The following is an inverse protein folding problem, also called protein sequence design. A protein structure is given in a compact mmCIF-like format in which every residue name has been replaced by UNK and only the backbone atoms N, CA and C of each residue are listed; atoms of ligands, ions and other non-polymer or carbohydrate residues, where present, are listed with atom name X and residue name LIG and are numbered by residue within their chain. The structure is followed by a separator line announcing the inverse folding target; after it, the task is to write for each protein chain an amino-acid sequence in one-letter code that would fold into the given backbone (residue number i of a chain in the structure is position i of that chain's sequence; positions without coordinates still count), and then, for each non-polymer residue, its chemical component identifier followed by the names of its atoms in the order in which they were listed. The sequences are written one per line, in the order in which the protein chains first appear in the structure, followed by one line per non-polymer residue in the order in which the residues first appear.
data_IF_221405515295
#
_entry.id   IF_221405515295
#
_cell.length_a   1.000
_cell.length_b   1.000
_cell.length_c   1.000
_cell.angle_alpha   90.00
_cell.angle_beta   90.00
_cell.angle_gamma   90.00
#
_symmetry.space_group_name_H-M   'P 1'
#
loop_
_entity.id
_entity.type
_entity.pdbx_description
1 polymer ?
#
# COMPACT_ATOMS: atom_id res chain seq x y z
N UNK A 1 3.24 26.39 -4.64
CA UNK A 1 3.58 25.77 -3.48
C UNK A 1 4.47 24.93 -3.41
N UNK A 2 5.48 24.58 -2.47
CA UNK A 2 6.41 23.69 -2.33
C UNK A 2 5.70 22.64 -1.41
N UNK A 3 6.15 21.34 -2.30
CA UNK A 3 5.59 20.11 -1.72
C UNK A 3 6.29 19.03 -1.08
N UNK A 4 6.01 18.48 -0.12
CA UNK A 4 6.93 17.55 0.60
C UNK A 4 6.39 15.91 0.25
N UNK A 5 7.05 15.19 -0.40
CA UNK A 5 6.11 13.82 -0.50
C UNK A 5 7.55 12.79 0.32
N UNK A 6 7.08 12.34 1.31
CA UNK A 6 7.58 11.35 2.52
C UNK A 6 7.64 9.94 1.85
N UNK A 7 8.71 9.30 1.74
CA UNK A 7 9.36 8.11 1.53
C UNK A 7 10.21 7.68 -0.21
N UNK A 8 10.36 6.69 -0.35
CA UNK A 8 11.48 6.07 -1.19
C UNK A 8 10.80 5.29 -2.09
N UNK A 9 9.81 4.67 -1.39
CA UNK A 9 9.09 3.28 -2.55
C UNK A 9 8.61 3.68 -4.15
N UNK A 10 8.18 2.68 -4.80
CA UNK A 10 7.53 3.24 -6.02
C UNK A 10 5.92 3.92 -5.86
N UNK A 11 5.77 3.89 -5.08
CA UNK A 11 4.12 4.64 -4.37
C UNK A 11 4.63 6.04 -3.96
N UNK A 12 5.43 6.31 -3.32
CA UNK A 12 6.33 7.82 -3.29
C UNK A 12 6.79 8.47 -4.88
N UNK A 13 7.63 7.03 -5.39
CA UNK A 13 7.60 8.11 -6.82
C UNK A 13 6.43 8.34 -7.10
N UNK A 14 5.37 7.22 -7.32
CA UNK A 14 3.86 8.16 -8.56
C UNK A 14 3.22 9.09 -7.35
N UNK A 15 3.00 9.08 -6.61
CA UNK A 15 2.59 10.40 -5.83
C UNK A 15 3.00 11.81 -5.88
N UNK A 16 4.58 11.01 -6.23
CA UNK A 16 5.34 12.83 -6.23
C UNK A 16 5.25 12.95 -8.17
N UNK A 17 5.34 12.01 -9.04
CA UNK A 17 4.57 12.23 -10.33
C UNK A 17 3.32 13.06 -10.33
N UNK A 18 2.36 12.57 -10.12
CA UNK A 18 1.50 12.95 -10.19
C UNK A 18 1.09 14.29 -9.34
N UNK A 19 1.49 14.50 -8.15
CA UNK A 19 1.89 15.77 -7.61
C UNK A 19 2.53 17.26 -8.25
N UNK A 20 3.01 16.79 -8.69
CA UNK A 20 4.36 17.78 -10.08
C UNK A 20 3.47 17.91 -11.08
N UNK A 21 2.27 17.12 -11.59
CA UNK A 21 1.05 17.54 -12.66
C UNK A 21 0.42 18.69 -12.26
N UNK A 22 0.38 19.06 -10.91
CA UNK A 22 -0.77 20.21 -9.98
C UNK A 22 -0.08 21.23 -10.67
N UNK A 23 -0.83 22.41 -11.24
CA UNK A 23 -1.09 23.50 -11.74
C UNK A 23 -0.60 24.95 -9.83
N UNK A 24 -0.72 23.94 -8.66
CA UNK A 24 -0.43 24.43 -7.70
C UNK A 24 1.45 23.99 -7.23
N UNK A 25 1.83 23.18 -8.12
CA UNK A 25 2.98 22.33 -7.66
C UNK A 25 3.94 23.58 -8.26
N UNK A 26 4.57 24.01 -8.00
CA UNK A 26 5.98 24.78 -7.79
C UNK A 26 7.48 23.83 -7.70
N UNK A 27 7.26 23.56 -6.53
CA UNK A 27 8.18 22.65 -6.28
C UNK A 27 7.94 21.52 -5.46
N UNK A 28 8.74 19.87 -6.12
CA UNK A 28 8.13 18.49 -5.59
C UNK A 28 9.72 18.21 -4.53
N UNK A 29 9.39 18.14 -3.24
CA UNK A 29 10.41 17.51 -2.80
C UNK A 29 9.99 16.12 -2.38
N UNK A 30 10.97 15.22 -2.42
CA UNK A 30 10.97 13.80 -1.91
C UNK A 30 11.93 13.29 -0.88
N UNK A 31 11.74 12.78 0.20
CA UNK A 31 12.46 12.59 1.48
C UNK A 31 12.54 10.81 1.62
N UNK A 32 13.17 9.79 1.57
CA UNK A 32 14.60 10.41 0.89
C UNK A 32 14.39 10.61 -0.22
N UNK A 33 13.45 9.97 -0.99
CA UNK A 33 13.10 9.59 -2.51
C UNK A 33 13.80 8.02 -3.24
N UNK A 34 14.27 7.97 -3.89
CA UNK A 34 14.90 7.33 -5.15
C UNK A 34 15.57 7.61 -6.20
N UNK A 35 16.24 6.80 -6.83
CA UNK A 35 16.73 7.23 -8.42
C UNK A 35 16.02 7.81 -9.16
N UNK A 36 14.37 6.96 -9.86
CA UNK A 36 13.69 7.22 -10.15
C UNK A 36 12.96 9.07 -9.60
N UNK A 37 13.01 9.46 -9.02
CA UNK A 37 12.83 10.39 -8.11
C UNK A 37 13.86 11.17 -8.34
N UNK A 38 15.28 11.49 -8.38
CA UNK A 38 16.24 12.08 -8.60
C UNK A 38 16.28 12.17 -10.05
N UNK A 39 16.03 11.42 -11.30
CA UNK A 39 15.88 11.46 -12.45
C UNK A 39 14.67 12.65 -13.01
N UNK A 40 13.50 12.81 -12.15
CA UNK A 40 12.30 13.27 -13.00
C UNK A 40 12.85 15.02 -12.87
N UNK A 41 13.42 15.40 -13.99
CA UNK A 41 13.21 17.00 -13.86
C UNK A 41 12.56 17.94 -12.84
N UNK A 42 11.49 17.53 -12.83
CA UNK A 42 10.68 18.71 -11.68
C UNK A 42 10.51 18.12 -10.31
N UNK A 43 10.99 16.79 -9.89
CA UNK A 43 11.89 16.55 -8.17
C UNK A 43 12.85 16.54 -7.82
N UNK A 44 12.72 17.27 -6.18
CA UNK A 44 13.75 17.41 -5.67
C UNK A 44 14.34 16.06 -4.54
N UNK A 45 15.00 14.86 -4.55
CA UNK A 45 15.57 14.23 -3.60
C UNK A 45 16.03 15.21 -2.07
N UNK A 46 15.62 14.67 -1.21
CA UNK A 46 16.06 15.29 -0.03
C UNK A 46 16.75 14.56 1.05
N UNK A 47 18.02 14.52 1.34
CA UNK A 47 18.47 13.00 1.89
C UNK A 47 18.11 12.96 3.36
N UNK A 48 17.29 12.80 3.74
CA UNK A 48 16.57 12.43 5.32
C UNK A 48 15.59 11.43 5.16
N UNK A 49 16.11 10.59 5.95
CA UNK A 49 14.90 9.39 6.38
C UNK A 49 13.53 9.48 6.51
N UNK A 50 12.65 8.59 6.14
CA UNK A 50 11.29 8.93 6.13
C UNK A 50 10.97 9.21 8.07
N UNK A 51 11.57 8.17 8.55
CA UNK A 51 11.14 7.84 9.87
C UNK A 51 12.37 9.39 10.87
N UNK A 52 12.92 10.21 10.37
CA UNK A 52 13.66 11.18 11.59
C UNK A 52 12.45 12.25 11.59
N UNK A 53 11.70 11.99 12.16
CA UNK A 53 10.76 13.22 12.17
C UNK A 53 11.35 14.54 12.95
N UNK A 54 12.29 15.08 13.59
CA UNK A 54 12.52 16.21 13.81
C UNK A 54 13.31 17.24 12.68
N UNK A 55 14.25 16.07 11.76
CA UNK A 55 14.94 16.68 10.47
C UNK A 55 13.75 17.14 9.43
N UNK A 56 12.96 15.94 9.01
CA UNK A 56 11.48 16.15 8.49
C UNK A 56 10.85 17.73 8.65
N UNK A 57 10.85 17.86 10.18
CA UNK A 57 10.12 19.10 10.51
C UNK A 57 10.67 20.46 10.31
N UNK A 58 12.35 20.07 10.71
CA UNK A 58 12.99 21.51 10.37
C UNK A 58 13.34 22.15 8.71
N UNK A 59 13.24 20.84 8.00
CA UNK A 59 13.21 20.79 6.83
C UNK A 59 12.02 21.34 6.13
N UNK A 60 10.86 21.23 6.45
CA UNK A 60 9.54 21.43 6.10
C UNK A 60 9.39 23.18 6.77
N UNK A 61 10.04 23.52 8.15
CA UNK A 61 9.61 25.08 8.15
C UNK A 61 11.14 25.82 7.47
N UNK A 62 11.95 25.41 7.42
CA UNK A 62 13.01 26.58 6.79
C UNK A 62 12.89 26.39 5.14
N UNK A 63 12.45 25.44 4.45
CA UNK A 63 11.53 25.54 3.23
C UNK A 63 10.65 26.12 2.88
N UNK A 64 9.41 26.24 3.88
CA UNK A 64 8.34 27.09 4.21
C UNK A 64 7.32 25.78 3.33
N UNK A 65 7.29 24.01 3.34
CA UNK A 65 6.64 23.64 2.64
C UNK A 65 5.15 23.88 3.11
N UNK A 66 4.84 24.10 1.90
CA UNK A 66 3.26 24.20 1.66
C UNK A 66 2.20 22.85 2.25
N UNK A 67 2.63 21.91 1.39
CA UNK A 67 1.73 20.72 2.16
C UNK A 67 2.58 19.51 2.19
N UNK A 68 2.66 18.43 3.06
CA UNK A 68 3.02 17.37 2.95
C UNK A 68 2.25 16.13 2.68
N UNK A 69 2.59 15.27 2.14
CA UNK A 69 2.25 13.79 1.94
C UNK A 69 3.03 12.45 2.39
N UNK A 70 2.42 11.70 3.23
CA UNK A 70 3.14 10.70 4.01
C UNK A 70 3.05 9.57 2.85
N UNK A 71 3.78 8.61 2.39
CA UNK A 71 3.93 7.67 1.62
C UNK A 71 3.52 6.34 2.10
N UNK A 72 4.55 5.51 3.19
CA UNK A 72 4.76 4.52 4.17
C UNK A 72 4.36 4.92 5.27
N UNK A 73 3.70 3.80 6.03
CA UNK A 73 3.19 3.41 7.46
C UNK A 73 4.28 3.74 8.76
N UNK A 74 5.56 3.96 8.28
CA UNK A 74 6.35 4.00 9.26
C UNK A 74 6.21 5.14 9.68
N UNK A 75 6.37 6.42 8.96
CA UNK A 75 6.49 7.75 9.63
C UNK A 75 4.68 7.67 10.88
N UNK A 76 4.23 7.44 9.76
CA UNK A 76 3.04 7.49 10.63
C UNK A 76 2.44 7.47 12.13
N UNK A 77 2.95 5.92 12.01
CA UNK A 77 3.20 5.26 13.44
C UNK A 77 3.55 5.84 14.60
N UNK A 78 4.79 6.45 14.38
CA UNK A 78 5.80 6.58 15.03
C UNK A 78 5.29 8.48 15.43
N UNK A 79 4.18 9.25 14.84
CA UNK A 79 3.50 10.16 15.05
C UNK A 79 4.07 11.61 14.07
N UNK A 80 4.92 11.41 12.80
CA UNK A 80 4.67 12.27 12.00
C UNK A 80 3.25 13.49 11.74
N UNK A 81 2.46 12.94 11.73
CA UNK A 81 1.55 13.63 11.05
C UNK A 81 1.25 14.35 13.20
N UNK A 82 1.29 13.89 14.08
CA UNK A 82 1.23 14.59 15.29
C UNK A 82 1.99 15.79 15.64
N UNK A 83 3.33 15.83 15.59
CA UNK A 83 4.29 16.48 15.20
C UNK A 83 4.11 17.93 14.03
N UNK A 84 3.84 17.86 13.16
CA UNK A 84 3.40 18.70 11.52
C UNK A 84 2.44 19.64 12.15
N UNK A 85 1.51 18.61 12.57
CA UNK A 85 0.21 19.69 13.11
C UNK A 85 0.37 20.62 14.29
N UNK A 86 1.34 19.98 15.18
CA UNK A 86 1.63 20.84 16.15
C UNK A 86 2.28 21.85 15.96
N UNK A 87 2.86 21.99 14.85
CA UNK A 87 3.98 22.88 14.41
C UNK A 87 3.51 23.74 13.65
N UNK A 88 1.71 23.53 12.93
CA UNK A 88 1.23 24.49 12.24
C UNK A 88 1.43 23.93 10.49
N UNK A 89 1.87 23.25 10.38
CA UNK A 89 1.82 22.69 9.09
C UNK A 89 1.19 21.69 8.53
N UNK A 90 0.76 21.98 7.26
CA UNK A 90 -0.71 21.34 6.33
C UNK A 90 0.04 19.60 6.17
N UNK A 91 -0.03 18.88 6.50
CA UNK A 91 0.08 17.13 6.33
C UNK A 91 -0.69 16.31 6.30
N UNK A 92 -0.93 15.39 5.00
CA UNK A 92 -2.10 14.58 4.43
C UNK A 92 -1.25 13.48 5.50
N UNK A 93 -2.40 12.88 6.17
CA UNK A 93 -2.23 11.42 6.40
C UNK A 93 -3.01 11.56 8.16
N UNK A 94 -2.82 10.46 8.30
CA UNK A 94 -3.45 9.92 9.85
C UNK A 94 -2.84 10.42 10.67
N UNK A 95 -3.00 10.93 12.11
CA UNK A 95 -2.20 11.06 13.53
C UNK A 95 -1.89 9.40 13.95
N UNK A 96 -0.66 9.45 14.68
CA UNK A 96 0.00 8.19 15.26
C UNK A 96 -1.56 7.23 16.05
N UNK A 97 -2.62 8.00 16.74
CA UNK A 97 -3.59 6.68 17.33
C UNK A 97 -4.83 6.20 16.44
N UNK A 98 -4.93 7.30 15.13
CA UNK A 98 -5.29 6.68 13.95
C UNK A 98 -4.64 5.99 13.28
N UNK A 99 -3.91 5.63 12.50
CA UNK A 99 -2.64 4.99 12.30
C UNK A 99 -2.72 3.57 13.04
N UNK A 100 -2.93 3.89 13.91
CA UNK A 100 -3.21 1.84 14.59
C UNK A 100 -3.87 0.84 14.10
N UNK A 101 -5.03 1.45 13.14
CA UNK A 101 -5.66 0.85 12.60
C UNK A 101 -4.26 -0.35 11.80
N UNK A 102 -3.48 0.17 11.33
CA UNK A 102 -2.11 -0.57 10.37
C UNK A 102 -1.30 -1.18 11.66
N UNK A 103 -0.91 -0.37 12.27
CA UNK A 103 0.15 -0.69 13.25
C UNK A 103 -0.02 -1.67 13.93
N UNK A 104 -1.41 -2.18 14.64
CA UNK A 104 -1.52 -2.88 15.72
C UNK A 104 -2.79 -3.84 15.03
N UNK A 105 -2.83 -5.00 14.26
CA UNK A 105 -3.31 -6.07 14.24
C UNK A 105 -4.60 -6.49 14.86
N UNK A 106 -4.04 -6.60 16.29
CA UNK A 106 -4.62 -6.97 17.45
C UNK A 106 -6.21 -5.35 17.72
N UNK A 107 -5.69 -4.53 17.86
CA UNK A 107 -6.26 -3.03 17.96
C UNK A 107 -7.68 -3.28 16.50
N UNK A 108 -6.96 -3.44 15.91
CA UNK A 108 -7.85 -3.66 14.37
C UNK A 108 -9.21 -4.32 14.18
N UNK A 109 -9.03 -5.71 14.55
CA UNK A 109 -9.67 -6.34 14.91
C UNK A 109 -10.60 -6.20 15.86
N UNK A 110 -10.43 -5.73 17.06
CA UNK A 110 -11.25 -5.46 18.17
C UNK A 110 -11.93 -4.64 17.28
N UNK A 111 -11.17 -3.03 17.05
CA UNK A 111 -11.99 -2.16 16.70
C UNK A 111 -13.09 -2.67 15.67
N UNK A 112 -12.68 -3.22 14.74
CA UNK A 112 -14.29 -4.62 13.50
C UNK A 112 -14.93 -4.84 14.90
N UNK A 113 -14.92 -5.67 15.32
CA UNK A 113 -15.55 -6.16 16.42
C UNK A 113 -17.00 -5.43 16.95
N UNK A 114 -15.79 -4.34 17.79
CA UNK A 114 -16.97 -3.27 18.36
C UNK A 114 -17.56 -2.29 17.45
N UNK A 115 -17.32 -1.96 16.14
CA UNK A 115 -17.90 -1.39 15.70
C UNK A 115 -18.91 -2.26 14.66
N UNK A 116 -19.06 -3.59 14.80
CA UNK A 116 -19.71 -4.70 13.86
C UNK A 116 -19.49 -4.68 12.47
N UNK A 117 -17.65 -4.20 12.07
CA UNK A 117 -17.20 -4.20 10.32
C UNK A 117 -17.32 -5.76 10.04
N UNK A 118 -17.54 -6.29 8.82
CA UNK A 118 -17.48 -7.56 8.58
C UNK A 118 -15.76 -7.58 8.73
N UNK A 119 -15.77 -9.24 9.27
CA UNK A 119 -14.29 -9.24 9.37
C UNK A 119 -14.32 -10.99 9.65
N UNK A 120 -13.15 -11.71 9.00
CA UNK A 120 -12.99 -12.90 9.41
C UNK A 120 -12.92 -12.83 11.41
N UNK A 121 -13.67 -14.47 11.81
CA UNK A 121 -13.38 -14.83 12.99
C UNK A 121 -12.29 -14.77 13.57
N UNK A 122 -11.90 -14.08 14.74
CA UNK A 122 -10.79 -13.89 15.38
C UNK A 122 -9.96 -14.19 16.82
N UNK A 123 -9.41 -14.64 17.47
CA UNK A 123 -8.39 -14.26 18.60
C UNK A 123 -7.35 -14.01 18.74
N UNK A 124 -6.91 -13.46 20.11
CA UNK A 124 -5.58 -12.39 20.18
C UNK A 124 -5.04 -13.73 21.46
N UNK A 125 -3.83 -13.71 21.25
CA UNK A 125 -2.82 -14.82 22.11
C UNK A 125 -1.06 -14.25 22.02
N UNK A 126 -1.14 -14.06 23.76
CA UNK A 126 0.45 -13.46 24.05
C UNK A 126 1.27 -14.72 24.76
N UNK A 127 0.09 -16.26 24.46
CA UNK A 127 1.17 -17.45 25.36
C UNK A 127 0.59 -18.58 24.33
N UNK A 128 1.31 -19.41 24.24
CA UNK A 128 1.66 -20.75 22.95
C UNK A 128 0.44 -21.44 23.38
N UNK A 129 0.51 -22.18 24.63
CA UNK A 129 -0.79 -22.95 25.08
C UNK A 129 -1.67 -22.88 24.63
N UNK A 130 -2.35 -21.57 25.10
CA UNK A 130 -3.88 -21.14 25.07
C UNK A 130 -4.03 -20.90 23.09
N UNK A 131 -2.94 -20.28 22.80
CA UNK A 131 -3.29 -20.31 20.59
C UNK A 131 -3.24 -21.58 20.14
N UNK A 132 -2.21 -22.80 20.48
CA UNK A 132 -2.51 -24.51 20.46
C UNK A 132 -3.70 -25.26 20.49
N UNK A 133 -4.47 -24.74 21.54
CA UNK A 133 -5.24 -25.36 22.19
C UNK A 133 -6.98 -25.05 21.51
N UNK A 134 -7.04 -23.01 20.77
CA UNK A 134 -7.90 -22.75 20.01
C UNK A 134 -7.65 -23.51 18.53
N UNK A 135 -6.36 -23.52 17.98
CA UNK A 135 -6.05 -23.95 16.63
C UNK A 135 -6.42 -25.61 16.82
N UNK A 136 -6.43 -26.46 17.70
CA UNK A 136 -7.16 -27.71 17.64
C UNK A 136 -8.26 -27.96 17.57
N UNK A 137 -8.86 -26.64 18.22
CA UNK A 137 -10.81 -26.49 18.20
C UNK A 137 -11.07 -26.31 16.65
N UNK A 138 -10.38 -24.93 16.04
CA UNK A 138 -11.03 -24.50 14.80
C UNK A 138 -10.61 -25.37 13.65
N UNK A 139 -9.35 -26.07 13.71
CA UNK A 139 -8.78 -26.59 12.70
C UNK A 139 -7.92 -25.80 11.51
N UNK A 140 -8.08 -26.55 10.02
CA UNK A 140 -7.25 -25.39 9.44
C UNK A 140 -8.34 -26.07 8.04
N UNK A 141 -8.09 -25.00 6.93
CA UNK A 141 -7.12 -23.87 7.02
C UNK A 141 -7.45 -22.73 7.76
N UNK A 142 -6.84 -22.40 8.38
CA UNK A 142 -6.56 -20.92 9.20
C UNK A 142 -5.58 -19.76 8.83
N UNK A 143 -5.82 -18.79 9.36
CA UNK A 143 -4.30 -17.51 9.49
C UNK A 143 -3.86 -17.18 10.55
N UNK A 144 -2.84 -17.35 10.65
CA UNK A 144 -2.09 -17.41 11.75
C UNK A 144 -0.88 -15.26 11.78
N UNK A 145 -1.24 -14.55 12.01
CA UNK A 145 -0.73 -13.54 11.92
C UNK A 145 -0.39 -12.32 13.48
N UNK A 146 1.63 -12.03 12.91
CA UNK A 146 1.66 -11.38 13.68
C UNK A 146 1.36 -9.85 13.92
N UNK A 147 1.41 -9.65 15.31
CA UNK A 147 1.26 -8.39 15.42
C UNK A 147 1.59 -7.02 15.29
N UNK A 148 1.77 -5.94 14.96
CA UNK A 148 2.37 -4.85 14.20
C UNK A 148 2.90 -4.68 12.76
N UNK A 149 3.87 -4.17 12.64
CA UNK A 149 4.53 -4.09 11.05
C UNK A 149 5.54 -4.87 11.08
N UNK A 150 5.10 -5.96 10.18
CA UNK A 150 5.92 -6.76 9.78
C UNK A 150 6.25 -6.80 7.90
N UNK A 151 5.65 -6.04 7.52
CA UNK A 151 6.26 -5.95 6.33
C UNK A 151 5.30 -6.72 4.92
N UNK A 152 4.02 -7.80 5.15
CA UNK A 152 3.56 -8.55 4.76
C UNK A 152 4.19 -9.60 5.03
N UNK A 153 5.49 -10.00 6.21
CA UNK A 153 5.80 -11.17 5.99
C UNK A 153 5.27 -11.70 7.30
N UNK A 154 4.78 -11.26 8.41
CA UNK A 154 4.03 -11.95 9.52
C UNK A 154 2.56 -12.28 9.31
N UNK A 155 2.21 -13.15 8.30
CA UNK A 155 1.15 -13.22 7.81
C UNK A 155 1.02 -14.89 7.09
N UNK A 156 0.72 -15.89 7.87
CA UNK A 156 0.90 -17.11 7.63
C UNK A 156 -0.67 -17.60 7.38
N UNK A 157 -0.66 -18.21 6.36
CA UNK A 157 -2.13 -19.04 5.52
C UNK A 157 -1.95 -20.36 6.28
N UNK A 158 -2.19 -21.27 7.05
CA UNK A 158 -2.18 -22.51 7.04
C UNK A 158 -2.83 -23.62 6.89
N UNK A 159 -2.64 -23.72 6.23
CA UNK A 159 -3.77 -25.12 5.27
C UNK A 159 -3.60 -25.71 5.81
N UNK A 160 -2.54 -26.88 6.71
CA UNK A 160 -2.85 -27.87 7.63
C UNK A 160 -2.49 -27.58 9.14
N UNK A 161 -3.14 -28.19 9.83
CA UNK A 161 -2.84 -27.99 11.51
C UNK A 161 -1.52 -27.97 11.96
N UNK A 162 -0.30 -28.50 11.23
CA UNK A 162 0.56 -28.85 12.06
C UNK A 162 1.52 -26.94 11.32
N UNK A 163 0.80 -27.05 10.20
CA UNK A 163 1.84 -25.59 9.85
C UNK A 163 0.98 -24.10 10.77
N UNK A 164 0.02 -24.68 11.11
CA UNK A 164 -0.42 -23.52 12.42
C UNK A 164 0.50 -23.31 13.28
N UNK A 165 0.00 -24.82 13.77
CA UNK A 165 0.79 -25.37 15.13
C UNK A 165 2.58 -24.83 15.14
N UNK A 166 3.19 -24.56 14.02
CA UNK A 166 4.25 -24.03 13.51
C UNK A 166 4.46 -22.72 13.40
N UNK A 167 3.68 -22.00 12.83
CA UNK A 167 3.53 -20.69 13.12
C UNK A 167 3.44 -20.13 13.97
N UNK A 168 2.82 -20.03 15.31
CA UNK A 168 2.51 -20.12 16.16
C UNK A 168 3.64 -20.38 17.40
N UNK A 169 4.32 -21.63 17.27
CA UNK A 169 5.72 -21.66 17.52
C UNK A 169 6.67 -20.85 17.52
N UNK A 170 6.89 -20.33 15.84
CA UNK A 170 7.66 -19.84 15.58
C UNK A 170 7.41 -17.81 15.48
N UNK A 171 6.35 -17.20 15.83
CA UNK A 171 5.93 -16.07 16.40
C UNK A 171 6.39 -15.91 18.10
N UNK A 172 5.53 -16.55 18.54
CA UNK A 172 5.14 -16.30 19.91
C UNK A 172 6.64 -17.13 20.95
N UNK A 173 7.14 -18.07 20.55
CA UNK A 173 8.17 -18.60 21.35
C UNK A 173 9.58 -18.50 20.31
N UNK A 174 10.23 -18.85 18.87
CA UNK A 174 10.69 -18.12 18.43
C UNK A 174 11.38 -16.82 18.45
N UNK A 175 10.21 -16.13 18.75
CA UNK A 175 10.97 -14.23 18.44
C UNK A 175 11.35 -14.02 17.03
N UNK A 176 10.27 -14.89 15.94
CA UNK A 176 11.13 -14.30 14.48
C UNK A 176 10.61 -13.03 13.81
N UNK A 177 9.68 -12.31 14.71
CA UNK A 177 9.29 -10.85 14.23
C UNK A 177 9.39 -10.06 15.49
N UNK A 178 10.56 -10.03 16.41
CA UNK A 178 10.98 -9.23 17.22
C UNK A 178 9.69 -8.74 18.32
N UNK A 179 9.42 -7.29 17.90
CA UNK A 179 8.69 -7.04 19.48
C UNK A 179 6.99 -7.22 18.67
N UNK A 180 6.83 -7.66 17.43
CA UNK A 180 6.18 -7.84 16.76
C UNK A 180 5.13 -8.94 16.60
N UNK A 181 6.11 -10.34 17.10
CA UNK A 181 5.71 -11.58 17.58
C UNK A 181 5.45 -12.07 18.82
N UNK A 182 5.54 -10.89 19.89
CA UNK A 182 5.19 -10.79 21.25
C UNK A 182 3.63 -10.98 21.67
N UNK A 183 2.87 -10.39 20.58
CA UNK A 183 1.13 -11.09 20.24
C UNK A 183 0.75 -11.82 18.78
N UNK A 184 0.09 -12.33 18.80
CA UNK A 184 -0.64 -13.03 17.35
C UNK A 184 -2.33 -12.81 17.26
N UNK A 185 -2.78 -12.42 16.09
CA UNK A 185 -4.06 -13.43 16.01
C UNK A 185 -4.39 -14.48 14.70
N UNK A 186 -5.15 -15.33 15.87
CA UNK A 186 -5.31 -16.58 14.93
C UNK A 186 -6.81 -16.01 14.27
N UNK A 187 -7.19 -16.11 12.81
CA UNK A 187 -8.37 -15.57 12.01
C UNK A 187 -8.68 -17.10 11.46
N UNK A 188 -9.75 -16.80 11.26
CA UNK A 188 -10.78 -17.84 10.33
C UNK A 188 -9.98 -17.17 9.05
N UNK A 189 -9.90 -18.64 7.84
CA UNK A 189 -9.69 -18.64 6.38
C UNK A 189 -10.67 -17.64 6.03
N UNK A 190 -10.50 -16.94 4.99
CA UNK A 190 -11.50 -16.21 4.24
C UNK A 190 -11.27 -16.54 2.84
N UNK A 191 -12.72 -17.44 2.42
CA UNK A 191 -12.36 -17.50 0.34
C UNK A 191 -13.41 -16.40 -0.16
N UNK A 192 -12.55 -16.19 -1.48
CA UNK A 192 -13.19 -15.51 -2.23
C UNK A 192 -12.31 -14.57 -2.85
N UNK A 193 -12.08 -13.61 -3.76
CA UNK A 193 -11.60 -12.69 -4.19
C UNK A 193 -11.03 -11.41 -3.53
N UNK A 194 -9.76 -11.00 -3.30
CA UNK A 194 -9.18 -10.16 -2.97
C UNK A 194 -8.83 -8.70 -3.55
N UNK A 195 -9.67 -7.70 -3.16
CA UNK A 195 -10.18 -6.52 -3.73
C UNK A 195 -9.30 -5.42 -2.64
N UNK A 196 -8.38 -4.33 -3.80
CA UNK A 196 -7.76 -2.98 -2.52
C UNK A 196 -8.91 -1.78 -3.02
N UNK A 197 -9.76 -1.10 -0.96
CA UNK A 197 -10.24 -0.58 -1.89
C UNK A 197 -9.66 0.86 -1.15
N UNK A 198 -9.81 1.89 -1.65
CA UNK A 198 -8.78 3.08 -0.83
C UNK A 198 -9.51 4.33 -1.22
N UNK A 199 -9.77 4.50 -0.08
CA UNK A 199 -10.63 6.46 -0.19
C UNK A 199 -9.49 7.60 0.87
N UNK A 200 -9.83 8.47 0.15
CA UNK A 200 -9.71 9.82 0.61
C UNK A 200 -10.20 9.95 2.08
N UNK A 201 -9.99 10.61 2.96
CA UNK A 201 -10.70 11.05 4.51
C UNK A 201 -9.78 12.09 4.86
N UNK A 202 -11.21 13.14 5.46
CA UNK A 202 -10.59 14.49 5.77
C UNK A 202 -11.00 14.43 7.20
N UNK A 203 -11.74 13.11 7.84
CA UNK A 203 -12.39 13.51 9.22
C UNK A 203 -13.49 12.92 9.32
N UNK A 204 -14.36 13.59 8.36
CA UNK A 204 -15.96 13.42 8.08
C UNK A 204 -16.13 12.81 7.13
N UNK A 205 -15.56 13.59 5.75
CA UNK A 205 -15.94 13.03 4.58
C UNK A 205 -14.93 12.24 4.18
N UNK A 206 -15.71 11.28 3.02
CA UNK A 206 -15.01 10.31 2.25
C UNK A 206 -15.08 10.49 0.46
N UNK A 207 -13.84 10.70 -0.24
CA UNK A 207 -13.80 10.38 -1.25
C UNK A 207 -12.95 9.15 -1.95
N UNK A 208 -14.01 8.52 -2.32
CA UNK A 208 -13.40 6.74 -2.72
C UNK A 208 -12.45 7.40 -3.86
N UNK A 209 -10.83 6.53 -3.66
CA UNK A 209 -10.18 6.35 -4.85
C UNK A 209 -10.29 5.09 -6.09
N UNK A 210 -9.66 4.69 -7.56
CA UNK A 210 -9.96 3.94 -8.29
C UNK A 210 -9.59 2.83 -7.32
N UNK A 211 -10.94 1.54 -7.66
CA UNK A 211 -10.00 0.65 -7.13
C UNK A 211 -8.86 -0.27 -7.68
N UNK A 212 -8.33 -1.65 -6.75
CA UNK A 212 -7.15 -2.04 -7.51
C UNK A 212 -7.51 -3.71 -6.97
N UNK A 213 -6.78 -4.25 -7.64
CA UNK A 213 -6.83 -5.57 -7.36
C UNK A 213 -4.95 -6.07 -7.38
N UNK A 214 -4.44 -6.11 -6.38
CA UNK A 214 -2.43 -6.86 -6.32
C UNK A 214 -2.65 -8.67 -5.67
N UNK A 215 -1.26 -8.30 -6.98
CA UNK A 215 -0.55 -9.94 -6.49
C UNK A 215 -0.07 -10.05 -5.56
N UNK A 216 -0.53 -10.82 -4.39
CA UNK A 216 0.90 -10.74 -3.08
C UNK A 216 1.57 -12.26 -3.41
N UNK A 217 1.04 -13.14 -3.72
CA UNK A 217 2.41 -14.11 -4.10
C UNK A 217 3.19 -14.05 -5.13
N UNK A 218 4.70 -14.76 -4.94
CA UNK A 218 5.62 -14.15 -5.47
C UNK A 218 5.54 -15.26 -6.87
N UNK A 219 4.93 -15.92 -7.39
CA UNK A 219 5.23 -16.85 -8.45
C UNK A 219 3.84 -16.62 -8.89
N UNK A 220 3.49 -17.19 -10.27
CA UNK A 220 2.93 -17.23 -11.34
C UNK A 220 2.02 -18.49 -10.84
N UNK A 221 0.44 -18.27 -11.27
CA UNK A 221 -0.50 -19.28 -10.73
C UNK A 221 -0.79 -19.01 -9.06
N UNK A 222 -0.46 -17.55 -8.89
CA UNK A 222 -0.60 -17.76 -7.26
C UNK A 222 0.39 -18.41 -6.61
N UNK A 223 1.59 -18.54 -6.67
CA UNK A 223 2.30 -19.85 -5.52
C UNK A 223 3.74 -19.34 -5.06
N UNK A 224 4.13 -20.06 -4.48
CA UNK A 224 5.11 -19.28 -3.10
C UNK A 224 4.75 -18.74 -2.06
N UNK A 225 6.01 -18.07 -1.39
CA UNK A 225 5.50 -17.39 -0.73
C UNK A 225 4.77 -16.19 -0.51
N UNK A 226 4.31 -14.95 0.29
CA UNK A 226 3.55 -14.01 0.39
C UNK A 226 4.63 -12.96 -0.06
N UNK A 227 4.27 -11.67 -0.44
CA UNK A 227 5.22 -10.37 -0.75
C UNK A 227 4.35 -9.15 -0.40
N UNK A 228 4.91 -7.95 -0.42
CA UNK A 228 4.46 -6.46 -0.69
C UNK A 228 3.52 -6.52 -1.66
N UNK A 229 3.34 -7.64 -3.28
CA UNK A 229 2.82 -7.38 -4.31
C UNK A 229 3.57 -7.04 -5.24
N UNK A 230 3.53 -8.29 -6.42
CA UNK A 230 3.85 -8.51 -7.57
C UNK A 230 3.68 -7.75 -8.70
N UNK A 231 2.18 -6.92 -8.70
CA UNK A 231 1.81 -5.92 -9.36
C UNK A 231 0.47 -6.08 -9.32
N UNK A 232 -0.45 -4.83 -9.93
CA UNK A 232 -1.69 -4.56 -9.34
C UNK A 232 -2.00 -4.47 -11.15
N UNK A 233 -3.70 -4.26 -10.81
CA UNK A 233 -4.16 -3.32 -11.91
C UNK A 233 -5.73 -2.90 -11.34
N UNK A 234 -5.88 -1.70 -11.51
CA UNK A 234 -7.18 -0.55 -11.79
C UNK A 234 -8.03 -0.04 -13.02
N UNK A 235 -9.26 -0.57 -12.75
CA UNK A 235 -10.01 -0.71 -11.63
C UNK A 235 -10.34 -2.22 -11.42
N UNK A 236 -10.83 -2.53 -10.03
CA UNK A 236 -11.17 -4.04 -9.96
C UNK A 236 -12.22 -4.65 -10.27
N UNK A 237 -12.16 -5.53 -11.26
CA UNK A 237 -13.82 -5.63 -11.73
C UNK A 237 -14.22 -6.81 -10.92
N UNK A 238 -13.74 -7.08 -9.44
CA UNK A 238 -15.11 -7.89 -8.35
C UNK A 238 -15.58 -6.44 -8.12
N UNK A 239 -15.55 -5.80 -7.54
CA UNK A 239 -15.97 -4.50 -7.36
C UNK A 239 -16.93 -3.82 -8.26
N UNK A 240 -18.14 -5.02 -8.17
CA UNK A 240 -19.07 -3.92 -8.89
C UNK A 240 -19.47 -2.55 -8.37
N UNK A 241 -20.39 -1.84 -8.98
CA UNK A 241 -21.43 -0.68 -8.30
C UNK A 241 -22.13 -1.23 -7.18
N UNK A 242 -22.30 -2.42 -6.71
CA UNK A 242 -23.20 -2.96 -5.85
C UNK A 242 -22.57 -3.19 -4.13
N UNK A 243 -21.17 -3.68 -4.95
CA UNK A 243 -20.41 -4.10 -4.05
C UNK A 243 -19.89 -2.93 -3.12
N UNK A 244 -19.38 -2.01 -4.44
CA UNK A 244 -18.77 -0.45 -3.82
C UNK A 244 -19.60 0.22 -2.74
N UNK A 245 -21.15 0.10 -3.16
CA UNK A 245 -21.80 0.64 -2.24
C UNK A 245 -22.13 -0.06 -1.02
N UNK A 246 -21.98 -1.59 -0.79
CA UNK A 246 -22.07 -2.14 0.19
C UNK A 246 -20.70 -2.01 1.19
N UNK A 247 -19.77 -1.78 0.70
CA UNK A 247 -17.98 -1.88 1.04
C UNK A 247 -18.09 0.14 1.68
N UNK A 248 -19.06 0.78 1.15
CA UNK A 248 -18.52 1.89 1.41
C UNK A 248 -20.09 2.29 3.13
N UNK A 249 -21.09 1.26 2.79
CA UNK A 249 -22.02 1.38 4.23
C UNK A 249 -21.76 0.49 5.05
N UNK A 250 -21.11 -0.95 5.20
CA UNK A 250 -20.90 -1.74 5.80
C UNK A 250 -18.94 -1.77 6.50
N UNK A 251 -18.26 -1.35 5.37
CA UNK A 251 -16.81 -1.00 5.92
C UNK A 251 -16.43 0.46 5.78
N UNK A 252 -16.37 1.24 5.21
CA UNK A 252 -15.82 2.67 5.27
C UNK A 252 -16.98 3.10 6.26
N UNK A 253 -17.91 3.74 5.97
CA UNK A 253 -18.25 4.62 7.02
C UNK A 253 -18.13 4.49 8.39
N UNK A 254 -18.92 3.07 8.84
CA UNK A 254 -18.51 2.47 9.83
C UNK A 254 -17.01 2.78 10.48
N UNK A 255 -16.01 2.59 9.36
CA UNK A 255 -14.65 3.13 9.68
C UNK A 255 -14.23 4.17 10.56
N UNK A 256 -14.66 5.39 10.11
CA UNK A 256 -14.36 6.57 10.23
C UNK A 256 -15.45 6.94 11.06
N UNK A 257 -16.65 7.05 11.06
CA UNK A 257 -17.24 7.03 12.21
C UNK A 257 -16.84 6.57 13.61
N UNK A 258 -16.65 5.53 13.58
CA UNK A 258 -16.48 4.82 14.47
C UNK A 258 -14.82 5.03 15.37
N UNK A 259 -13.43 5.65 14.03
CA UNK A 259 -12.56 6.12 14.87
C UNK A 259 -12.88 7.46 15.11
N UNK A 260 -13.68 8.09 14.80
CA UNK A 260 -14.40 9.40 15.53
C UNK A 260 -14.90 9.08 16.70
N UNK A 261 -15.92 8.33 17.18
CA UNK A 261 -16.61 8.03 18.09
C UNK A 261 -15.06 7.64 19.13
N UNK A 262 -14.33 6.56 18.95
CA UNK A 262 -13.40 6.64 19.62
C UNK A 262 -12.25 7.49 20.00
N UNK A 263 -12.71 9.25 19.13
CA UNK A 263 -11.59 10.31 19.27
C UNK A 263 -10.06 10.23 18.24
N UNK A 264 -10.06 8.93 17.79
CA UNK A 264 -9.59 9.23 17.19
C UNK A 264 -9.68 8.83 15.74
N UNK A 265 -10.15 10.70 15.19
CA UNK A 265 -10.81 10.96 13.90
C UNK A 265 -9.32 10.71 12.82
N UNK A 266 -9.65 10.20 11.75
CA UNK A 266 -9.29 9.94 10.52
C UNK A 266 -9.71 10.74 9.65
N UNK A 267 -7.87 11.11 9.16
CA UNK A 267 -7.76 11.80 8.05
C UNK A 267 -6.57 11.44 7.13
N UNK A 268 -6.54 11.23 5.72
CA UNK A 268 -5.81 10.68 5.17
C UNK A 268 -5.85 9.58 3.83
N UNK A 269 -5.34 9.03 3.50
CA UNK A 269 -5.72 7.83 2.41
C UNK A 269 -6.09 6.38 3.34
N UNK A 270 -7.59 6.04 3.41
CA UNK A 270 -7.57 4.43 4.19
C UNK A 270 -7.83 3.48 2.89
N UNK A 271 -6.82 2.40 3.00
CA UNK A 271 -7.16 1.27 2.28
C UNK A 271 -7.64 0.37 3.42
N UNK A 272 -8.85 -0.13 2.52
CA UNK A 272 -9.14 -1.43 2.79
C UNK A 272 -8.78 -2.71 2.44
N UNK A 273 -8.41 -3.35 2.57
CA UNK A 273 -7.58 -4.50 1.79
C UNK A 273 -8.96 -5.87 2.21
N UNK A 274 -9.51 -5.85 1.14
CA UNK A 274 -11.15 -6.93 1.50
C UNK A 274 -11.11 -7.88 0.70
N UNK A 275 -11.92 -9.05 1.50
CA UNK A 275 -12.41 -10.44 0.85
C UNK A 275 -13.62 -10.27 -0.10
N UNK A 276 -13.60 -10.90 -1.33
CA UNK A 276 -14.97 -10.48 -1.75
C UNK A 276 -15.60 -11.94 -1.37
N UNK A 277 -16.43 -12.39 -1.03
CA UNK A 277 -17.26 -13.69 -1.13
C UNK A 277 -17.90 -13.90 -2.48
N UNK A 278 -18.63 -15.12 -3.02
CA UNK A 278 -19.36 -15.81 -3.69
C UNK A 278 -20.45 -14.84 -4.14
N UNK A 279 -21.09 -14.43 -2.77
CA UNK A 279 -22.58 -13.59 -2.31
C UNK A 279 -22.28 -12.20 -2.49
N UNK A 280 -20.77 -12.05 -3.06
CA UNK A 280 -20.44 -10.44 -2.74
C UNK A 280 -20.34 -9.67 -2.08
N UNK A 281 -20.85 -10.54 -0.45
CA UNK A 281 -20.04 -10.17 0.69
C UNK A 281 -19.05 -9.62 1.07
N UNK A 282 -18.45 -8.21 1.17
CA UNK A 282 -17.15 -7.74 1.62
C UNK A 282 -16.89 -8.05 3.27
N UNK A 283 -15.97 -8.66 3.53
CA UNK A 283 -14.95 -8.90 5.07
C UNK A 283 -13.43 -8.29 4.84
N UNK A 284 -13.16 -7.53 5.64
CA UNK A 284 -11.94 -6.63 6.23
C UNK A 284 -10.89 -7.77 6.52
N UNK A 285 -9.63 -7.82 5.43
CA UNK A 285 -8.68 -8.68 5.70
C UNK A 285 -7.65 -7.67 6.84
N UNK A 286 -7.51 -6.35 6.11
CA UNK A 286 -6.62 -5.58 6.99
C UNK A 286 -6.75 -4.23 6.47
N UNK A 287 -6.04 -3.27 7.41
CA UNK A 287 -6.62 -1.92 6.72
C UNK A 287 -4.90 -1.49 6.52
N UNK A 288 -4.69 -0.27 5.95
CA UNK A 288 -3.58 -0.03 5.82
C UNK A 288 -3.59 1.79 5.38
N UNK A 289 -3.09 2.43 6.43
CA UNK A 289 -3.72 3.66 6.89
C UNK A 289 -2.49 4.89 5.92
N UNK A 290 -2.29 4.41 4.92
CA UNK A 290 -1.49 5.11 3.49
C UNK A 290 -2.10 3.85 2.47
N UNK A 291 -1.79 5.21 0.85
CA UNK A 291 -1.60 4.24 0.13
C UNK A 291 -1.18 2.82 -0.66
N UNK A 292 -1.77 1.76 -1.34
CA UNK A 292 -0.76 0.87 -1.42
C UNK A 292 0.09 0.53 -2.68
N UNK A 293 1.01 -0.03 -2.09
CA UNK A 293 2.11 -0.41 -2.38
C UNK A 293 2.35 -1.78 -3.38
N UNK A 294 1.70 -2.13 -4.64
CA UNK A 294 2.05 -1.43 -5.56
C UNK A 294 0.81 -1.12 -6.35
N UNK A 295 -0.38 -0.58 -5.61
CA UNK A 295 -1.78 -0.26 -6.50
C UNK A 295 -1.73 1.40 -6.82
N UNK A 296 -0.73 1.99 -6.06
CA UNK A 296 -0.74 3.70 -6.66
C UNK A 296 -0.61 4.00 -7.62
N UNK A 297 0.80 2.93 -8.55
CA UNK A 297 1.50 3.12 -9.64
C UNK A 297 -0.08 3.10 -10.85
N UNK A 298 -0.15 2.33 -10.89
CA UNK A 298 -1.96 1.95 -11.71
C UNK A 298 -2.47 3.02 -11.77
N UNK A 299 -3.26 3.29 -10.30
CA UNK A 299 -3.85 4.02 -9.52
C UNK A 299 -3.46 5.55 -10.44
N UNK A 300 -2.58 6.07 -9.87
CA UNK A 300 -1.78 7.58 -10.09
C UNK A 300 -2.04 7.57 -11.39
N UNK A 301 -1.81 6.97 -12.69
CA UNK A 301 -1.56 6.75 -13.98
C UNK A 301 -3.33 7.21 -14.64
N UNK A 302 -4.29 6.66 -13.82
CA UNK A 302 -5.49 7.12 -14.37
C UNK A 302 -6.15 7.95 -13.52
N UNK A 303 -5.40 8.95 -12.39
CA UNK A 303 -6.42 10.24 -12.07
C UNK A 303 -6.00 10.95 -13.04
N UNK A 304 -7.23 11.61 -13.07
CA UNK A 304 -7.11 12.93 -13.95
C UNK A 304 -6.94 14.30 -13.15
N UNK A 305 -7.71 13.91 -11.83
CA UNK A 305 -7.96 14.85 -10.75
C UNK A 305 -6.70 15.51 -10.10
N UNK A 306 -6.47 16.79 -10.00
CA UNK A 306 -5.33 17.34 -9.48
C UNK A 306 -5.09 16.75 -8.12
N UNK A 307 -4.19 15.94 -7.78
CA UNK A 307 -3.85 15.10 -6.61
C UNK A 307 -3.59 15.82 -5.23
N UNK A 308 -2.82 17.45 -5.75
CA UNK A 308 -2.54 18.26 -4.66
C UNK A 308 -3.42 18.89 -3.95
N UNK A 309 -4.67 19.31 -5.17
CA UNK A 309 -6.10 20.00 -4.81
C UNK A 309 -6.77 19.32 -3.70
N UNK A 310 -6.69 17.67 -3.59
CA UNK A 310 -7.43 16.92 -3.17
C UNK A 310 -7.18 16.52 -1.27
N UNK A 311 -5.69 16.90 -1.84
CA UNK A 311 -4.90 16.47 -0.41
C UNK A 311 -5.28 17.58 0.51
N UNK A 312 -5.08 18.73 -0.35
CA UNK A 312 -5.46 20.39 0.45
C UNK A 312 -6.83 20.12 1.17
N UNK A 313 -7.75 19.71 0.21
CA UNK A 313 -9.05 19.78 0.68
C UNK A 313 -9.55 18.79 1.63
N UNK A 314 -9.17 17.46 1.48
CA UNK A 314 -8.67 16.95 2.59
C UNK A 314 -8.33 17.36 3.84
N UNK A 315 -7.28 18.38 3.93
CA UNK A 315 -6.34 18.71 5.15
C UNK A 315 -7.35 19.67 5.84
N UNK A 316 -8.20 20.90 4.98
CA UNK A 316 -9.38 21.53 5.12
C UNK A 316 -10.66 21.15 5.68
N UNK A 317 -11.12 19.63 5.79
CA UNK A 317 -12.30 19.60 6.06
C UNK A 317 -13.42 19.43 4.74
N UNK A 318 -12.56 19.42 3.39
CA UNK A 318 -13.84 19.83 2.32
C UNK A 318 -13.19 18.90 1.29
N UNK A 319 -13.65 17.78 1.63
CA UNK A 319 -13.27 16.59 0.25
C UNK A 319 -15.20 16.74 -0.12
N UNK A 320 -16.41 16.73 0.63
CA UNK A 320 -17.82 17.05 0.19
C UNK A 320 -18.03 17.87 -1.41
N UNK A 321 -16.68 19.03 -1.25
CA UNK A 321 -16.54 19.70 -2.40
C UNK A 321 -16.24 19.39 -3.53
N UNK A 322 -15.26 18.15 -3.60
CA UNK A 322 -14.51 17.25 -4.40
C UNK A 322 -15.08 16.48 -4.86
N UNK A 323 -14.77 15.91 -6.33
CA UNK A 323 -14.79 14.77 -6.91
C UNK A 323 -13.63 14.01 -7.76
N UNK A 324 -13.33 12.81 -8.12
CA UNK A 324 -12.09 12.58 -8.65
C UNK A 324 -12.77 12.29 -10.03
N UNK A 325 -11.79 12.26 -11.07
CA UNK A 325 -12.05 11.85 -12.15
C UNK A 325 -10.80 11.15 -12.96
N UNK A 326 -10.96 9.81 -13.49
CA UNK A 326 -10.53 8.83 -14.01
C UNK A 326 -10.56 8.36 -15.43
N UNK A 327 -9.20 8.05 -15.89
CA UNK A 327 -8.79 7.92 -17.42
C UNK A 327 -9.98 6.48 -17.15
N UNK A 328 -10.96 6.45 -17.93
CA UNK A 328 -12.23 5.04 -18.31
C UNK A 328 -10.74 4.25 -18.48
N UNK A 329 -10.11 4.26 -19.11
CA UNK A 329 -8.97 3.06 -19.35
C UNK A 329 -8.17 2.30 -18.61
N UNK A 330 -8.44 0.82 -18.06
CA UNK A 330 -7.72 -0.04 -16.96
C UNK A 330 -6.16 0.68 -17.31
N UNK A 331 -5.39 0.40 -16.04
CA UNK A 331 -4.30 0.43 -15.93
C UNK A 331 -3.38 -1.00 -15.48
N UNK A 332 -2.39 -1.09 -15.80
CA UNK A 332 -1.35 -2.39 -14.59
C UNK A 332 -0.02 -1.99 -14.85
N UNK A 333 0.31 -2.50 -13.26
CA UNK A 333 1.62 -2.30 -13.17
C UNK A 333 2.49 -3.78 -12.71
N UNK A 334 3.56 -4.12 -13.43
CA UNK A 334 4.59 -5.05 -13.44
C UNK A 334 5.13 -4.81 -12.53
N UNK A 335 5.30 -5.54 -11.10
CA UNK A 335 6.90 -5.19 -10.14
C UNK A 335 7.91 -6.17 -10.42
N UNK A 336 8.89 -5.60 -10.88
CA UNK A 336 10.33 -5.91 -11.21
C UNK A 336 11.16 -6.15 -10.08
N UNK A 337 11.64 -7.47 -9.60
CA UNK A 337 12.00 -8.22 -8.40
C UNK A 337 13.37 -8.40 -8.48
N UNK A 338 14.54 -8.47 -7.46
CA UNK A 338 15.48 -8.73 -7.33
C UNK A 338 15.81 -10.04 -7.19
N UNK A 339 16.22 -11.01 -7.15
CA UNK A 339 16.51 -12.24 -7.55
C UNK A 339 16.77 -12.63 -5.65
N UNK A 340 16.37 -13.98 -5.23
CA UNK A 340 15.33 -14.25 -4.40
C UNK A 340 15.11 -13.41 -3.41
N UNK A 341 14.12 -11.98 -3.92
CA UNK A 341 12.80 -11.85 -2.91
C UNK A 341 11.64 -12.86 -3.25
N UNK A 342 10.95 -12.84 -1.74
CA UNK A 342 10.97 -12.22 -0.58
C UNK A 342 11.87 -12.52 0.07
N UNK A 343 12.83 -13.68 0.06
CA UNK A 343 14.29 -13.87 0.70
C UNK A 343 15.36 -12.85 0.29
N UNK A 344 16.25 -13.70 1.09
CA UNK A 344 17.88 -12.77 0.91
C UNK A 344 18.03 -12.47 -0.72
N UNK A 345 18.53 -11.16 -1.19
CA UNK A 345 18.60 -11.02 -2.18
C UNK A 345 19.93 -9.76 -1.74
N UNK A 346 20.39 -9.92 -3.65
CA UNK A 346 21.85 -8.78 -3.20
C UNK A 346 21.42 -7.66 -3.99
N UNK A 347 21.93 -6.39 -3.46
CA UNK A 347 21.84 -4.89 -3.94
C UNK A 347 22.96 -4.59 -4.75
N UNK A 348 22.56 -3.41 -5.74
CA UNK A 348 24.08 -2.69 -6.45
C UNK A 348 23.86 -3.05 -7.64
N UNK A 349 23.18 -3.82 -7.82
CA UNK A 349 23.10 -4.48 -9.81
C UNK A 349 22.88 -3.26 -10.54
N UNK A 350 23.82 -2.92 -11.50
CA UNK A 350 23.16 -2.05 -12.41
C UNK A 350 22.22 -2.41 -13.28
N UNK A 351 20.69 -1.30 -13.35
CA UNK A 351 19.70 -1.55 -14.32
C UNK A 351 19.74 -1.02 -15.48
N UNK A 352 19.90 -1.78 -16.40
CA UNK A 352 20.14 -1.76 -18.03
C UNK A 352 18.67 -1.58 -18.37
N UNK A 353 18.90 -0.87 -19.68
CA UNK A 353 17.52 -0.80 -20.54
C UNK A 353 16.17 0.25 -20.03
N UNK A 354 16.70 0.89 -19.00
CA UNK A 354 15.30 1.99 -18.44
C UNK A 354 15.18 3.18 -19.56
N UNK A 355 13.98 3.40 -19.96
CA UNK A 355 13.40 4.40 -21.12
C UNK A 355 14.07 5.91 -20.72
N UNK A 356 14.69 5.88 -21.35
CA UNK A 356 15.16 7.71 -21.52
C UNK A 356 14.56 8.90 -21.61
N UNK A 357 13.19 8.65 -22.76
CA UNK A 357 11.91 9.41 -22.68
C UNK A 357 11.15 9.11 -21.86
N UNK A 358 10.03 9.41 -21.91
CA UNK A 358 8.21 9.94 -21.47
C UNK A 358 8.05 8.80 -22.49
N UNK A 359 7.76 7.76 -22.09
CA UNK A 359 6.53 6.47 -22.42
C UNK A 359 5.02 6.90 -22.34
N UNK A 360 4.78 7.14 -23.85
CA UNK A 360 3.42 7.14 -24.26
C UNK A 360 2.69 6.07 -23.32
N UNK A 361 1.07 6.24 -22.98
CA UNK A 361 0.39 5.37 -22.01
C UNK A 361 1.15 4.74 -21.19
N UNK A 362 2.17 5.29 -20.46
CA UNK A 362 2.94 4.04 -19.73
C UNK A 362 3.76 4.78 -18.53
N UNK A 363 4.22 4.04 -17.88
CA UNK A 363 5.75 4.61 -16.86
C UNK A 363 6.23 3.99 -16.05
N UNK A 364 7.62 3.63 -15.72
CA UNK A 364 8.64 3.09 -15.00
C UNK A 364 8.85 4.13 -14.16
N UNK A 365 7.67 3.26 -12.84
CA UNK A 365 8.17 3.76 -11.32
C UNK A 365 9.26 3.19 -10.69
N UNK A 366 10.27 4.21 -10.12
CA UNK A 366 11.40 3.19 -9.41
C UNK A 366 10.67 3.40 -7.95
N UNK A 367 11.18 1.49 -7.28
CA UNK A 367 11.04 1.55 -5.95
C UNK A 367 12.67 1.50 -5.28
N UNK A 368 12.80 0.12 -4.95
CA UNK A 368 14.33 -0.02 -4.66
C UNK A 368 15.50 0.10 -5.57
N UNK A 369 15.33 1.53 -5.52
CA UNK A 369 17.17 1.84 -6.75
C UNK A 369 17.49 3.04 -5.92
N UNK A 370 18.59 3.66 -6.21
CA UNK A 370 19.72 4.55 -5.82
C UNK A 370 20.11 5.10 -7.21
N UNK A 371 20.59 5.94 -7.23
CA UNK A 371 21.41 6.45 -8.01
C UNK A 371 22.86 6.80 -7.39
N UNK A 372 23.62 5.97 -8.24
CA UNK A 372 25.35 6.67 -7.96
C UNK A 372 25.93 6.94 -9.21
N UNK A 373 25.98 8.33 -9.28
CA UNK A 373 26.75 8.93 -10.12
C UNK A 373 25.98 9.12 -11.05
N UNK A 374 25.59 8.36 -12.18
CA UNK A 374 24.91 8.65 -13.72
C UNK A 374 24.34 7.09 -13.87
N UNK A 375 24.86 6.19 -12.65
CA UNK A 375 24.25 4.39 -12.62
C UNK A 375 23.24 4.70 -11.64
N UNK A 376 21.87 3.71 -12.59
CA UNK A 376 21.07 3.49 -11.26
C UNK A 376 21.13 1.79 -11.60
N UNK A 377 20.64 1.79 -9.91
CA UNK A 377 21.50 0.55 -9.12
C UNK A 377 20.42 0.14 -8.18
N UNK A 378 20.02 -1.18 -8.29
CA UNK A 378 18.92 -1.85 -7.34
C UNK A 378 19.54 -1.83 -5.87
N UNK A 379 18.14 -1.29 -5.12
CA UNK A 379 18.48 -0.78 -3.31
C UNK A 379 17.16 -1.61 -2.58
N UNK A 380 16.88 -2.67 -3.20
CA UNK A 380 15.78 -3.13 -2.42
C UNK A 380 14.91 -4.34 -3.06
N UNK A 381 13.99 -4.88 -2.32
CA UNK A 381 13.53 -6.01 -2.99
C UNK A 381 12.63 -6.05 -4.44
N UNK A 382 11.99 -5.59 -4.05
CA UNK A 382 11.11 -5.07 -5.06
C UNK A 382 11.85 -3.53 -6.03
N UNK A 383 11.87 -3.52 -6.84
CA UNK A 383 13.10 -3.02 -7.93
C UNK A 383 12.28 -1.72 -8.43
N UNK A 384 11.41 -1.69 -9.57
CA UNK A 384 10.99 -0.95 -10.35
C UNK A 384 9.35 -2.18 -10.47
N UNK A 385 8.70 -0.75 -10.76
CA UNK A 385 7.12 -1.22 -11.36
C UNK A 385 6.93 -0.71 -12.57
N UNK A 386 6.67 -1.16 -13.34
CA UNK A 386 6.29 -1.10 -15.32
C UNK A 386 4.76 -1.28 -15.32
N UNK A 387 4.61 0.56 -15.11
CA UNK A 387 2.81 0.24 -15.34
C UNK A 387 2.88 1.00 -16.83
N UNK A 388 1.35 0.13 -17.42
CA UNK A 388 0.74 0.69 -18.42
C UNK A 388 -0.70 1.18 -19.04
N UNK A 389 -1.62 2.12 -19.31
CA UNK A 389 -2.80 1.68 -19.89
C UNK A 389 -2.93 1.05 -21.03
N UNK A 390 -4.05 0.33 -21.39
CA UNK A 390 -4.94 -0.29 -22.53
C UNK A 390 -6.39 0.00 -22.39
N UNK A 391 -6.72 -0.25 -23.90
CA UNK A 391 -7.77 -0.19 -23.80
C UNK A 391 -9.15 -0.94 -23.02
N UNK A 392 -8.36 -2.61 -22.89
CA UNK A 392 -8.95 -3.24 -21.76
C UNK A 392 -7.50 -3.84 -20.78
N UNK A 393 -7.63 -4.85 -20.14
CA UNK A 393 -6.46 -5.09 -18.90
C UNK A 393 -5.88 -6.24 -19.80
N UNK A 394 -6.40 -6.64 -20.77
CA UNK A 394 -5.51 -7.81 -21.50
C UNK A 394 -4.38 -7.04 -22.44
N UNK A 395 -5.01 -5.68 -22.92
CA UNK A 395 -4.20 -4.89 -23.49
C UNK A 395 -3.44 -4.00 -22.68
N UNK A 396 -3.45 -3.60 -21.40
CA UNK A 396 -2.83 -2.88 -20.70
C UNK A 396 -1.65 -3.90 -20.25
N UNK A 397 -1.98 -5.05 -19.87
CA UNK A 397 -0.89 -5.62 -19.30
C UNK A 397 0.07 -6.16 -20.65
N UNK A 398 -0.76 -6.43 -21.90
CA UNK A 398 0.47 -6.77 -23.04
C UNK A 398 1.51 -5.29 -23.23
N UNK A 399 1.05 -4.39 -23.18
CA UNK A 399 1.37 -2.80 -23.08
C UNK A 399 2.44 -3.20 -22.11
N UNK A 400 2.40 -3.11 -20.60
CA UNK A 400 2.98 -3.24 -19.37
C UNK A 400 4.47 -4.41 -19.54
N UNK A 401 4.56 -5.31 -20.07
CA UNK A 401 5.09 -6.64 -20.24
C UNK A 401 6.25 -6.25 -21.84
N UNK A 402 5.87 -5.52 -22.95
CA UNK A 402 6.04 -4.96 -23.66
C UNK A 402 7.83 -4.00 -23.05
N UNK A 403 7.20 -3.03 -21.92
CA UNK A 403 8.11 -2.17 -21.56
C UNK A 403 8.90 -2.52 -20.53
N UNK A 404 8.58 -3.70 -19.91
CA UNK A 404 9.45 -4.69 -19.19
C UNK A 404 10.89 -5.51 -20.25
N UNK A 405 10.51 -5.91 -21.09
CA UNK A 405 11.81 -6.60 -22.00
C UNK A 405 12.76 -6.07 -22.32
N UNK A 406 13.03 -4.70 -22.13
CA UNK A 406 14.33 -3.76 -22.65
C UNK A 406 15.56 -3.96 -20.68
N UNK A 407 14.48 -3.69 -20.05
CA UNK A 407 15.16 -3.92 -18.63
C UNK A 407 15.00 -5.24 -17.75
N UNK A 408 16.63 -5.18 -17.55
CA UNK A 408 17.52 -5.95 -17.32
C UNK A 408 18.54 -5.66 -15.61
N UNK A 409 18.63 -6.73 -15.37
CA UNK A 409 19.60 -6.54 -14.33
C UNK A 409 19.86 -8.30 -13.95
N UNK A 410 21.46 -8.58 -13.18
CA UNK A 410 21.73 -10.22 -12.84
C UNK A 410 20.54 -10.37 -11.75
N UNK A 411 19.64 -11.35 -11.89
CA UNK A 411 18.80 -12.63 -11.32
C UNK A 411 17.27 -11.36 -11.25
N UNK A 412 17.33 -10.37 -12.17
CA UNK A 412 16.19 -10.14 -12.21
C UNK A 412 14.60 -10.63 -12.60
N UNK A 413 13.77 -10.33 -12.16
CA UNK A 413 12.28 -11.34 -12.51
C UNK A 413 10.97 -10.60 -12.02
N UNK A 414 10.15 -10.91 -12.70
CA UNK A 414 8.50 -10.71 -12.68
C UNK A 414 7.93 -11.98 -12.47
N UNK A 415 6.54 -11.66 -11.94
CA UNK A 415 5.71 -12.62 -12.06
C UNK A 415 4.88 -12.19 -14.27
N UNK A 416 4.53 -13.71 -15.06
CA UNK A 416 4.07 -12.85 -16.12
C UNK A 416 2.53 -13.02 -15.90
N UNK A 417 2.13 -13.34 -14.98
CA UNK A 417 0.22 -13.21 -14.96
C UNK A 417 -0.12 -12.35 -14.46
N UNK A 418 0.51 -11.70 -14.24
CA UNK A 418 -0.66 -10.28 -13.82
C UNK A 418 -1.34 -9.60 -14.22
N UNK A 419 -2.50 -9.62 -13.99
CA UNK A 419 -4.66 -9.21 -14.29
C UNK A 419 -4.81 -10.57 -15.01
N UNK A 420 -4.48 -11.74 -14.97
CA UNK A 420 -4.79 -13.43 -15.14
C UNK A 420 -6.61 -13.06 -14.79
N UNK A 421 -6.73 -12.84 -13.69
CA UNK A 421 -8.03 -12.56 -13.11
C UNK A 421 -9.37 -11.80 -13.59
N UNK A 422 -8.68 -10.54 -13.71
CA UNK A 422 -9.92 -9.82 -14.87
C UNK A 422 -9.81 -9.96 -16.38
N UNK A 423 -8.71 -10.62 -16.75
CA UNK A 423 -8.71 -11.41 -18.35
C UNK A 423 -9.30 -12.24 -18.17
N UNK A 424 -8.90 -13.39 -17.49
CA UNK A 424 -10.02 -14.53 -17.26
C UNK A 424 -11.50 -14.29 -17.08
N UNK A 425 -11.81 -13.12 -16.60
CA UNK A 425 -13.30 -13.22 -15.65
C UNK A 425 -14.19 -12.92 -17.39
N UNK A 426 -15.39 -14.11 -16.63
CA UNK A 426 -16.80 -14.35 -18.03
C UNK A 426 -17.34 -13.57 -17.39
#
# INVERSE_FOLDING_TARGET
MKILVIGNGGREHALAWKAVQSPLAETVFVAPGNAGTALEPALQNVAISATDVPALLEFARREKIDLTIVGPEAPLVIGIVDAFREAGLAIFGPTQAAAQLEGSKAFTKDFLARHQIPSAEYQNFTEVEPALAYLREKGAPIVIKADGLAAGKGVIVAMTLQEAEDAVQDMLAGNAFGDAGHRIVIEEFLDGEEASFIVMVDGEHVLPMATSQDHKRVGDGDTGPNTGGMGAYSPAPVVTDEIHQRVMDQVIWPTVRGMAAEGNVYTGFLYAGLMIDHTGQPKVIEFNCRFGDPETQPIMLRLQSDLVDLCLAACDGKLDQKTSQWDPRPALGVVLAAGGYPGDYTQGDQIHGLPLEEVADGKVFHAGTRLEEDLVLTNGGRVLCVTALGDDVAAAQKRAYELTKPISWQGSFCRRDIGYRAINRK
#
